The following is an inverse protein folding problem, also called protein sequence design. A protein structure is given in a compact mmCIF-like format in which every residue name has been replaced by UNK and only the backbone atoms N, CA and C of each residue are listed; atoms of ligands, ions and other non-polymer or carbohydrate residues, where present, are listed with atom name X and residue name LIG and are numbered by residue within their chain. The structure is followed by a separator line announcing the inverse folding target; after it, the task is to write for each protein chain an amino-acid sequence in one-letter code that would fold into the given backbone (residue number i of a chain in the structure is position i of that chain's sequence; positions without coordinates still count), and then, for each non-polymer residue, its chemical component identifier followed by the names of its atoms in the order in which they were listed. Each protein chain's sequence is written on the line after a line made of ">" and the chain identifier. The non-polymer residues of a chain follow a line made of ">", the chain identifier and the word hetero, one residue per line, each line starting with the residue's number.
data_IF_583814470149
#
_entry.id   IF_583814470149
#
_cell.length_a   1.000
_cell.length_b   1.000
_cell.length_c   1.000
_cell.angle_alpha   90.00
_cell.angle_beta   90.00
_cell.angle_gamma   90.00
#
_symmetry.space_group_name_H-M   'P 1'
#
loop_
_entity.id
_entity.type
_entity.pdbx_description
1 polymer ?
#
# COMPACT_ATOMS: atom_id res chain seq x y z
N UNK A 1 7.60 5.78 19.36
CA UNK A 1 7.22 5.63 18.23
C UNK A 1 5.96 4.57 17.44
N UNK A 2 6.59 3.46 17.07
CA UNK A 2 5.48 2.21 16.53
C UNK A 2 4.90 2.03 17.48
N UNK A 3 4.67 1.93 18.88
CA UNK A 3 3.63 1.50 19.58
C UNK A 3 2.21 2.54 19.08
N UNK A 4 2.78 3.95 19.06
CA UNK A 4 1.62 5.00 18.97
C UNK A 4 0.82 4.76 17.61
N UNK A 5 1.67 5.08 16.22
CA UNK A 5 1.46 4.12 14.69
C UNK A 5 0.54 3.07 15.04
N UNK A 6 1.13 1.80 15.87
CA UNK A 6 0.07 0.63 15.95
C UNK A 6 -0.92 0.93 16.69
N UNK A 7 -1.00 1.82 17.64
CA UNK A 7 -2.63 2.46 18.18
C UNK A 7 -3.43 2.95 17.34
N UNK A 8 -2.67 3.51 16.49
CA UNK A 8 -3.70 4.87 16.00
C UNK A 8 -3.95 4.04 14.64
N UNK A 9 -3.50 2.94 14.15
CA UNK A 9 -3.60 1.76 12.83
C UNK A 9 -5.06 1.40 12.93
N UNK A 10 -6.00 1.32 12.00
CA UNK A 10 -7.33 0.02 11.63
C UNK A 10 -6.53 -1.01 11.83
N UNK A 11 -6.70 -1.82 12.13
CA UNK A 11 -6.29 -3.26 12.02
C UNK A 11 -7.63 -4.23 10.98
N UNK A 12 -6.82 -4.65 10.06
CA UNK A 12 -7.49 -5.44 9.37
C UNK A 12 -6.84 -7.02 9.18
N UNK A 13 -8.21 -7.78 8.93
CA UNK A 13 -7.69 -9.16 8.90
C UNK A 13 -7.75 -9.13 7.44
N UNK A 14 -6.76 -10.41 6.85
CA UNK A 14 -6.67 -10.20 5.81
C UNK A 14 -6.83 -12.11 5.61
N UNK A 15 -7.49 -12.43 4.13
CA UNK A 15 -8.10 -13.84 4.20
C UNK A 15 -7.30 -14.08 3.02
N UNK A 16 -6.98 -13.76 2.23
CA UNK A 16 -6.54 -13.68 0.75
C UNK A 16 -5.55 -14.59 0.51
N UNK A 17 -6.11 -15.91 -1.03
CA UNK A 17 -5.52 -16.74 -1.17
C UNK A 17 -5.40 -16.47 -2.65
N UNK A 18 -4.28 -15.09 -3.26
CA UNK A 18 -4.58 -14.97 -4.79
C UNK A 18 -2.92 -14.61 -5.11
N UNK A 19 -2.00 -15.23 -4.16
CA UNK A 19 -0.51 -15.04 -4.36
C UNK A 19 0.07 -15.93 -5.16
N UNK A 20 1.15 -15.42 -6.22
CA UNK A 20 1.65 -14.46 -5.95
C UNK A 20 1.27 -13.16 -7.15
N UNK A 21 1.12 -12.48 -7.31
CA UNK A 21 0.81 -10.80 -7.71
C UNK A 21 1.83 -10.08 -8.64
N UNK A 22 2.56 -10.02 -7.63
CA UNK A 22 3.82 -8.94 -7.35
C UNK A 22 5.06 -9.25 -7.51
N UNK A 23 6.17 -8.93 -8.57
CA UNK A 23 7.19 -9.34 -8.80
C UNK A 23 8.25 -9.76 -7.11
N UNK A 24 8.61 -9.15 -6.23
CA UNK A 24 8.75 -9.77 -5.24
C UNK A 24 7.51 -10.35 -4.26
N UNK A 25 7.05 -11.79 -4.06
CA UNK A 25 6.16 -12.32 -3.36
C UNK A 25 6.04 -11.82 -2.09
N UNK A 26 7.21 -11.79 -1.39
CA UNK A 26 7.02 -11.10 0.11
C UNK A 26 6.27 -9.37 0.04
N UNK A 27 6.04 -8.92 -1.17
CA UNK A 27 5.10 -7.90 -0.64
C UNK A 27 3.23 -8.11 -1.08
N UNK A 28 3.54 -9.01 -1.30
CA UNK A 28 2.03 -9.19 -1.75
C UNK A 28 1.15 -9.64 -0.23
N UNK A 29 1.58 -9.53 0.87
CA UNK A 29 0.92 -9.46 2.30
C UNK A 29 0.37 -7.85 1.97
N UNK A 30 1.17 -6.69 1.70
CA UNK A 30 1.42 -5.38 1.67
C UNK A 30 -0.43 -4.98 0.64
N UNK A 31 0.02 -5.59 -0.45
CA UNK A 31 -0.81 -5.34 -1.49
C UNK A 31 -2.22 -5.90 -0.77
N UNK A 32 -2.58 -6.51 -0.07
CA UNK A 32 -3.80 -7.44 0.15
C UNK A 32 -4.25 -6.45 0.88
N UNK A 33 -3.45 -6.15 2.18
CA UNK A 33 -4.07 -5.10 3.14
C UNK A 33 -4.33 -3.96 2.43
N UNK A 34 -3.41 -3.50 1.39
CA UNK A 34 -3.95 -2.21 0.59
C UNK A 34 -5.29 -2.47 0.29
N UNK A 35 -5.66 -3.54 -0.83
CA UNK A 35 -6.82 -3.72 -1.14
C UNK A 35 -8.07 -4.23 -0.52
N UNK A 36 -7.99 -4.89 1.53
CA UNK A 36 -8.72 -4.95 2.03
C UNK A 36 -8.85 -3.48 2.88
N UNK A 37 -7.88 -2.64 3.10
CA UNK A 37 -8.21 -1.86 3.92
C UNK A 37 -9.02 -0.29 2.71
N UNK A 38 -9.21 -0.87 1.50
CA UNK A 38 -9.26 0.05 0.50
C UNK A 38 -9.07 1.05 0.47
N UNK A 39 -7.44 1.32 0.21
CA UNK A 39 -6.59 2.29 0.62
C UNK A 39 -6.66 2.61 -1.19
N UNK A 40 -5.86 3.95 -0.90
CA UNK A 40 -5.50 4.89 -2.64
C UNK A 40 -4.65 4.40 -2.87
N UNK A 41 -3.69 4.75 -1.77
CA UNK A 41 -2.30 4.91 -2.13
C UNK A 41 -1.26 3.41 -1.59
N UNK A 42 -0.66 2.58 -2.01
CA UNK A 42 0.31 2.71 -1.20
C UNK A 42 1.76 3.66 -1.31
N UNK A 43 2.26 4.13 -0.49
CA UNK A 43 3.37 4.88 -0.11
C UNK A 43 4.44 4.36 -0.56
N UNK A 44 5.74 4.30 -1.13
CA UNK A 44 7.08 3.55 -1.08
C UNK A 44 8.08 4.20 -1.78
N UNK A 45 9.20 3.98 -0.97
CA UNK A 45 11.10 3.98 -2.28
C UNK A 45 10.88 3.51 -3.03
N UNK A 46 10.35 1.73 -2.91
CA UNK A 46 10.58 0.82 -3.99
C UNK A 46 9.07 0.13 -4.65
N UNK A 47 9.06 1.60 -5.92
CA UNK A 47 8.01 1.32 -6.49
C UNK A 47 7.52 0.29 -7.41
N UNK A 48 8.76 -0.31 -7.78
CA UNK A 48 9.08 -1.09 -8.87
C UNK A 48 8.73 -2.69 -8.11
N UNK A 49 8.96 -2.93 -6.99
CA UNK A 49 8.40 -4.11 -6.42
C UNK A 49 6.88 -4.30 -6.49
N UNK A 50 6.06 -3.12 -6.52
CA UNK A 50 4.69 -3.55 -6.60
C UNK A 50 4.16 -3.29 -7.96
N UNK A 51 4.72 -3.41 -8.87
CA UNK A 51 4.44 -3.48 -10.76
C UNK A 51 3.49 -4.30 -10.51
N UNK A 52 2.21 -3.95 -11.14
CA UNK A 52 1.20 -4.69 -10.97
C UNK A 52 -0.31 -4.31 -10.19
N UNK A 53 0.29 -3.63 -8.87
CA UNK A 53 -0.65 -3.23 -7.72
C UNK A 53 -2.02 -2.48 -8.42
N UNK A 54 -2.29 -2.18 -9.76
CA UNK A 54 -2.80 -0.82 -10.53
C UNK A 54 -3.81 -1.74 -10.81
N UNK A 55 -3.75 -3.14 -11.19
CA UNK A 55 -5.25 -4.25 -11.42
C UNK A 55 -5.56 -4.44 -10.18
N UNK A 56 -5.52 -3.77 -9.05
CA UNK A 56 -5.96 -4.20 -8.00
C UNK A 56 -6.89 -2.33 -7.63
N UNK A 57 -6.47 -1.67 -7.89
CA UNK A 57 -6.68 -0.17 -7.97
C UNK A 57 -6.16 0.67 -6.82
N UNK A 58 -4.77 -0.14 -6.76
CA UNK A 58 -4.08 0.61 -5.56
C UNK A 58 -3.18 0.95 -6.54
N UNK A 59 -2.46 2.59 -6.22
CA UNK A 59 -1.58 3.40 -6.86
C UNK A 59 -0.60 3.29 -6.13
N UNK A 60 0.49 2.97 -6.52
CA UNK A 60 1.88 2.71 -5.77
C UNK A 60 2.47 4.31 -6.10
N UNK A 61 2.77 5.00 -5.03
CA UNK A 61 3.93 6.39 -5.24
C UNK A 61 4.99 6.10 -4.18
N UNK A 62 5.89 7.18 -4.30
CA UNK A 62 7.08 7.78 -3.52
C UNK A 62 6.06 8.55 -2.68
N UNK A 63 6.86 8.87 -1.81
CA UNK A 63 6.36 9.74 -0.64
C UNK A 63 6.33 11.20 -1.00
N UNK A 64 7.43 11.33 -2.16
CA UNK A 64 7.76 12.82 -2.61
C UNK A 64 6.55 13.22 -3.49
N UNK A 65 5.98 12.19 -4.42
CA UNK A 65 4.62 12.54 -5.35
C UNK A 65 3.98 12.64 -4.34
N UNK A 66 3.38 11.82 -3.11
CA UNK A 66 2.22 12.12 -2.19
C UNK A 66 2.39 13.16 -1.21
N UNK A 67 3.49 13.66 -1.19
CA UNK A 67 3.23 15.17 -0.64
C UNK A 67 3.16 16.10 -1.63
N UNK A 68 3.36 15.64 -2.60
CA UNK A 68 2.84 16.84 -3.88
C UNK A 68 1.40 16.87 -3.96
N UNK A 69 0.89 15.84 -4.26
CA UNK A 69 -1.04 15.19 -4.18
C UNK A 69 -1.91 16.47 -2.81
N UNK A 70 -1.09 15.72 -1.60
CA UNK A 70 -1.82 16.51 -0.38
C UNK A 70 -1.05 17.52 -0.29
N UNK A 71 -0.43 18.53 -1.05
CA UNK A 71 -0.06 20.31 -1.13
C UNK A 71 -1.16 20.57 -2.07
N UNK A 72 -0.84 19.98 -3.51
CA UNK A 72 -2.36 20.33 -4.13
C UNK A 72 -3.71 19.82 -3.76
N UNK A 73 -3.73 19.24 -2.80
CA UNK A 73 -5.32 19.31 -2.48
C UNK A 73 -5.44 20.28 -1.15
N UNK A 74 -4.46 21.41 -1.16
CA UNK A 74 -5.19 22.11 -0.25
C UNK A 74 -5.32 23.65 -0.93
#
# INVERSE_FOLDING_TARGET
>A
MLNFICASASLRPIFFLFRPNLPDPKDDFVLELAVESRADFVITFNTRDFVGADRFGIRVISPREFLAIIVEAR
#
